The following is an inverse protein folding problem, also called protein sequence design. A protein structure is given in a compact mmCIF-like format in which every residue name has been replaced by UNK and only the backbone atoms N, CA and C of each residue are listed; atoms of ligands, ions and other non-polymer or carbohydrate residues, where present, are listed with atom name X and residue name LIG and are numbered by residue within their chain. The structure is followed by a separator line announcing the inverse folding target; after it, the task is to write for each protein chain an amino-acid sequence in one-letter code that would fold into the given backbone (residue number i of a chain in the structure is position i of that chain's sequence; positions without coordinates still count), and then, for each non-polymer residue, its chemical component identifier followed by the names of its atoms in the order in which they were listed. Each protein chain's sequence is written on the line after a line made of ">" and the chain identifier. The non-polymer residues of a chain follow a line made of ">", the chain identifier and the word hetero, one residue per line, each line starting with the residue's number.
data_IF_135525697298
#
_entry.id   IF_135525697298
#
_cell.length_a   1.000
_cell.length_b   1.000
_cell.length_c   1.000
_cell.angle_alpha   90.00
_cell.angle_beta   90.00
_cell.angle_gamma   90.00
#
_symmetry.space_group_name_H-M   'P 1'
#
loop_
_entity.id
_entity.type
_entity.pdbx_description
1 polymer ?
#
# COMPACT_ATOMS: atom_id res chain seq x y z
N UNK A 1 -3.27 6.82 -23.42
CA UNK A 1 -3.43 6.05 -24.68
C UNK A 1 -4.29 6.53 -25.51
N UNK A 2 -4.22 6.36 -27.46
CA UNK A 2 -4.62 6.93 -28.09
C UNK A 2 -6.08 5.53 -28.56
N UNK A 3 -6.05 4.68 -27.77
CA UNK A 3 -6.83 3.73 -28.05
C UNK A 3 -8.44 3.77 -27.85
N UNK A 4 -8.85 4.75 -28.01
CA UNK A 4 -10.53 5.40 -27.39
C UNK A 4 -10.97 6.20 -28.80
N UNK A 5 -12.18 5.93 -28.36
CA UNK A 5 -12.87 6.69 -29.39
C UNK A 5 -12.57 7.83 -29.92
N UNK A 6 -12.81 8.49 -30.95
CA UNK A 6 -12.48 10.19 -31.23
C UNK A 6 -13.04 11.30 -30.15
N UNK A 7 -14.26 10.90 -30.02
CA UNK A 7 -15.58 11.42 -28.77
C UNK A 7 -15.07 11.30 -27.55
N UNK A 8 -13.50 10.69 -26.96
CA UNK A 8 -13.13 10.26 -25.61
C UNK A 8 -11.86 10.90 -25.60
N UNK A 9 -11.02 11.57 -26.33
CA UNK A 9 -9.56 11.42 -26.96
C UNK A 9 -9.28 12.71 -26.21
N UNK A 10 -9.99 13.61 -25.91
CA UNK A 10 -9.80 14.79 -24.84
C UNK A 10 -10.58 14.63 -23.79
N UNK A 11 -10.77 13.84 -23.41
CA UNK A 11 -11.46 13.71 -22.21
C UNK A 11 -10.43 13.53 -20.81
N UNK A 12 -11.09 14.05 -19.85
CA UNK A 12 -10.33 14.04 -18.71
C UNK A 12 -10.76 13.13 -17.45
N UNK A 13 -10.25 12.55 -17.00
CA UNK A 13 -10.71 11.39 -15.79
C UNK A 13 -10.13 12.15 -14.66
N UNK A 14 -11.21 12.63 -13.75
CA UNK A 14 -10.87 13.36 -12.65
C UNK A 14 -11.43 12.46 -11.54
N UNK A 15 -10.45 12.04 -10.17
CA UNK A 15 -11.14 11.64 -9.14
C UNK A 15 -11.44 12.18 -8.26
N UNK A 16 -12.52 11.63 -7.63
CA UNK A 16 -13.65 12.11 -6.44
C UNK A 16 -12.90 11.69 -5.20
N UNK A 17 -12.21 12.52 -4.48
CA UNK A 17 -11.53 12.38 -3.31
C UNK A 17 -13.03 12.81 -2.30
N UNK A 18 -14.03 11.74 -1.81
CA UNK A 18 -14.68 11.40 -0.96
C UNK A 18 -14.58 11.71 0.20
N UNK A 19 -13.44 11.40 0.92
CA UNK A 19 -12.84 11.78 2.30
C UNK A 19 -12.60 12.36 2.47
N UNK A 20 -11.61 13.58 1.44
CA UNK A 20 -11.31 14.65 1.82
C UNK A 20 -12.95 15.56 1.46
N UNK A 21 -13.79 15.53 1.12
CA UNK A 21 -15.07 15.81 1.21
C UNK A 21 -15.35 16.00 2.50
N UNK A 22 -15.56 15.41 2.88
CA UNK A 22 -15.99 14.43 4.54
C UNK A 22 -15.68 15.05 5.50
N UNK A 23 -13.67 15.11 5.32
CA UNK A 23 -12.81 15.37 6.24
C UNK A 23 -12.90 16.81 7.43
N UNK A 24 -13.61 17.97 5.77
CA UNK A 24 -13.62 19.18 6.46
C UNK A 24 -14.82 19.43 6.89
N UNK A 25 -15.77 18.85 6.54
CA UNK A 25 -17.18 19.14 7.00
C UNK A 25 -17.49 18.90 8.75
N UNK A 26 -18.23 20.22 8.58
CA UNK A 26 -18.76 20.09 10.54
C UNK A 26 -20.14 19.31 10.41
N UNK A 27 -20.81 19.68 9.27
CA UNK A 27 -22.22 19.32 9.02
C UNK A 27 -22.42 18.43 7.96
N UNK A 28 -23.66 18.04 7.90
CA UNK A 28 -23.98 16.98 6.69
C UNK A 28 -24.26 18.07 5.81
N UNK A 29 -24.75 19.70 5.92
CA UNK A 29 -25.45 20.69 4.56
C UNK A 29 -24.10 20.81 4.00
N UNK A 30 -22.49 21.04 4.83
CA UNK A 30 -21.40 21.36 4.29
C UNK A 30 -20.94 20.05 3.29
N UNK A 31 -21.24 19.16 3.68
CA UNK A 31 -20.58 17.73 2.27
C UNK A 31 -21.27 18.32 1.15
N UNK A 32 -23.27 17.82 1.31
CA UNK A 32 -24.15 18.08 0.47
C UNK A 32 -23.78 19.47 -0.91
N UNK A 33 -23.11 20.64 -0.20
CA UNK A 33 -22.76 22.02 -0.86
C UNK A 33 -21.62 21.70 -1.39
N UNK A 34 -20.29 20.88 -1.03
CA UNK A 34 -19.31 20.91 -1.54
C UNK A 34 -19.54 20.01 -2.69
N UNK A 35 -19.93 18.66 -2.57
CA UNK A 35 -20.43 17.91 -3.66
C UNK A 35 -21.41 18.93 -4.28
N UNK A 36 -22.09 19.31 -4.30
CA UNK A 36 -23.08 20.28 -5.26
C UNK A 36 -22.06 21.02 -6.08
N UNK A 37 -21.05 21.73 -5.23
CA UNK A 37 -20.07 22.64 -6.32
C UNK A 37 -19.28 21.74 -7.53
N UNK A 38 -18.87 20.46 -6.85
CA UNK A 38 -17.64 19.70 -7.32
C UNK A 38 -18.80 19.52 -9.05
N UNK A 39 -20.15 18.59 -8.63
CA UNK A 39 -20.80 18.49 -9.69
C UNK A 39 -21.24 19.56 -10.99
N UNK A 40 -21.27 20.32 -10.49
CA UNK A 40 -21.56 21.90 -11.05
C UNK A 40 -20.39 22.31 -12.06
N UNK A 41 -19.38 22.10 -12.10
CA UNK A 41 -18.13 22.58 -12.12
C UNK A 41 -17.68 21.16 -13.14
N UNK A 42 -18.07 19.71 -12.84
CA UNK A 42 -18.05 19.04 -13.63
C UNK A 42 -18.80 19.17 -15.04
N UNK A 43 -20.16 19.45 -14.32
CA UNK A 43 -21.39 20.11 -15.64
C UNK A 43 -21.22 20.78 -16.64
N UNK A 44 -20.26 21.99 -16.12
CA UNK A 44 -20.06 23.17 -16.82
C UNK A 44 -18.99 22.97 -17.98
N UNK A 45 -18.18 22.10 -17.76
CA UNK A 45 -17.37 20.99 -18.44
C UNK A 45 -17.89 20.81 -19.86
N UNK A 46 -19.01 20.87 -20.02
CA UNK A 46 -19.70 20.49 -21.66
C UNK A 46 -18.92 19.21 -21.95
N UNK A 47 -19.09 18.14 -20.79
CA UNK A 47 -18.67 16.85 -20.75
C UNK A 47 -17.33 16.55 -21.19
N UNK A 48 -16.49 17.20 -21.08
CA UNK A 48 -14.47 16.93 -20.92
C UNK A 48 -14.09 16.42 -19.71
N UNK A 49 -15.17 16.51 -18.49
CA UNK A 49 -14.75 15.24 -17.68
C UNK A 49 -15.10 14.65 -17.45
N UNK A 50 -14.62 13.17 -16.69
CA UNK A 50 -15.17 12.27 -16.80
C UNK A 50 -14.85 11.95 -14.99
N UNK A 51 -15.77 12.00 -14.33
CA UNK A 51 -15.66 11.83 -12.77
C UNK A 51 -15.93 10.38 -12.33
N UNK A 52 -14.70 9.75 -12.10
CA UNK A 52 -14.15 9.11 -11.65
C UNK A 52 -14.29 8.75 -9.64
N UNK A 53 -15.11 8.00 -9.64
CA UNK A 53 -15.89 7.60 -7.78
C UNK A 53 -15.16 6.20 -7.35
N UNK A 54 -14.17 6.55 -6.80
CA UNK A 54 -13.59 5.23 -6.21
C UNK A 54 -14.86 4.87 -4.44
N UNK A 55 -14.99 3.42 -4.23
CA UNK A 55 -16.15 2.92 -3.63
C UNK A 55 -17.52 3.56 -3.25
N UNK A 56 -18.18 4.02 -4.82
CA UNK A 56 -18.88 4.35 -4.64
C UNK A 56 -20.19 3.84 -4.34
N UNK A 57 -20.22 2.84 -3.83
CA UNK A 57 -21.32 2.60 -2.51
C UNK A 57 -21.47 3.31 -1.31
N UNK A 58 -20.02 3.89 -1.12
CA UNK A 58 -20.01 4.75 0.10
C UNK A 58 -21.01 6.10 0.34
N UNK A 59 -21.27 6.59 -1.03
CA UNK A 59 -21.96 7.89 -1.26
C UNK A 59 -23.46 7.27 -1.48
N UNK A 60 -23.96 5.91 -2.11
CA UNK A 60 -25.29 5.54 -1.96
C UNK A 60 -25.51 4.94 -0.84
N UNK A 61 -24.60 4.08 -0.21
CA UNK A 61 -25.80 2.87 0.91
C UNK A 61 -25.48 4.07 2.15
N UNK A 62 -25.10 5.50 2.55
CA UNK A 62 -24.77 5.80 3.54
C UNK A 62 -25.94 6.46 4.46
N UNK A 63 -27.35 6.66 3.57
CA UNK A 63 -29.06 7.12 4.40
C UNK A 63 -29.64 5.68 5.00
N UNK A 64 -29.03 4.93 5.67
CA UNK A 64 -29.93 3.57 6.29
C UNK A 64 -28.90 3.38 7.95
N UNK A 65 -27.67 4.12 8.22
CA UNK A 65 -27.35 4.31 9.26
C UNK A 65 -27.75 6.14 10.12
N UNK A 66 -28.21 6.04 11.63
CA UNK A 66 -28.18 7.50 11.73
C UNK A 66 -27.06 8.14 11.47
N UNK A 67 -26.76 8.98 10.50
CA UNK A 67 -25.51 10.18 10.07
C UNK A 67 -25.03 10.06 9.46
N UNK A 68 -25.75 9.16 8.55
CA UNK A 68 -24.59 8.92 7.25
C UNK A 68 -25.56 9.76 5.94
N UNK A 69 -24.35 10.24 4.90
CA UNK A 69 -24.65 10.69 4.05
C UNK A 69 -25.63 10.77 2.81
N UNK A 70 -26.89 10.25 2.43
CA UNK A 70 -26.81 10.29 1.02
C UNK A 70 -26.56 11.17 0.13
N UNK A 71 -25.96 10.64 -0.73
CA UNK A 71 -25.62 12.25 -1.39
C UNK A 71 -26.00 11.46 -3.21
N UNK A 72 -26.84 10.25 -3.08
CA UNK A 72 -27.59 9.50 -4.10
C UNK A 72 -28.45 10.75 -4.72
N UNK A 73 -29.33 10.85 -4.13
CA UNK A 73 -30.52 12.29 -4.41
C UNK A 73 -29.44 13.16 -5.62
N UNK A 74 -28.13 13.70 -4.98
CA UNK A 74 -27.52 14.76 -5.81
C UNK A 74 -26.88 14.20 -6.86
N UNK A 75 -26.66 12.99 -7.21
CA UNK A 75 -26.27 12.23 -8.66
C UNK A 75 -27.32 12.19 -9.41
N UNK A 76 -28.07 12.03 -9.21
CA UNK A 76 -29.78 11.20 -9.57
C UNK A 76 -30.37 12.65 -11.14
N UNK A 77 -30.32 13.71 -10.77
CA UNK A 77 -30.52 14.70 -11.58
C UNK A 77 -29.63 15.02 -12.60
N UNK A 78 -28.16 15.40 -12.28
CA UNK A 78 -27.11 15.31 -13.57
C UNK A 78 -26.53 14.26 -14.25
N UNK A 79 -26.89 13.01 -13.62
CA UNK A 79 -26.72 11.76 -14.51
C UNK A 79 -28.16 11.41 -15.38
N UNK A 80 -29.19 11.91 -14.74
CA UNK A 80 -30.57 11.59 -15.75
C UNK A 80 -30.52 12.83 -16.76
N UNK A 81 -30.00 14.02 -16.52
CA UNK A 81 -29.81 14.84 -18.01
C UNK A 81 -28.64 14.80 -18.52
N UNK A 82 -28.15 13.79 -17.98
CA UNK A 82 -27.01 13.32 -19.41
C UNK A 82 -25.21 14.72 -19.14
N UNK A 83 -25.62 15.53 -18.06
CA UNK A 83 -25.16 16.58 -17.96
C UNK A 83 -23.68 15.95 -16.65
N UNK A 84 -23.22 14.86 -16.03
CA UNK A 84 -22.60 14.05 -15.63
C UNK A 84 -22.12 13.09 -16.38
N UNK A 85 -20.95 12.77 -16.67
CA UNK A 85 -20.34 11.14 -16.88
C UNK A 85 -19.83 10.63 -15.81
N UNK A 86 -19.66 9.73 -15.47
CA UNK A 86 -19.30 9.23 -14.35
C UNK A 86 -18.97 7.68 -14.58
N UNK A 87 -17.59 7.30 -14.04
CA UNK A 87 -17.52 6.31 -13.31
C UNK A 87 -17.28 5.75 -12.18
N UNK A 88 -17.93 4.85 -11.56
CA UNK A 88 -17.91 4.16 -10.46
C UNK A 88 -17.30 2.75 -10.31
N UNK A 89 -16.06 2.77 -8.95
CA UNK A 89 -15.52 1.89 -8.74
C UNK A 89 -16.34 1.01 -7.46
N UNK A 90 -16.54 0.02 -6.87
CA UNK A 90 -17.27 -1.37 -6.27
C UNK A 90 -16.84 -2.15 -6.21
N UNK A 91 -17.36 -3.13 -5.43
CA UNK A 91 -17.25 -4.49 -5.45
C UNK A 91 -18.52 -4.99 -5.44
N UNK A 92 -18.49 -6.41 -5.64
CA UNK A 92 -19.90 -7.30 -6.11
C UNK A 92 -20.90 -7.45 -4.96
N UNK A 93 -20.19 -7.41 -3.89
CA UNK A 93 -21.12 -7.52 -3.25
C UNK A 93 -21.90 -6.05 -2.82
N UNK A 94 -21.10 -5.18 -2.51
CA UNK A 94 -21.66 -3.53 -2.26
C UNK A 94 -22.26 -3.37 -3.34
N UNK A 95 -22.13 -3.62 -4.74
CA UNK A 95 -22.91 -3.26 -5.65
C UNK A 95 -24.59 -3.34 -5.91
N UNK A 96 -24.98 -4.40 -4.80
CA UNK A 96 -26.54 -4.90 -4.45
C UNK A 96 -26.97 -3.63 -4.08
N UNK A 97 -26.32 -2.97 -2.97
CA UNK A 97 -26.85 -1.86 -2.68
C UNK A 97 -27.26 -0.53 -3.72
N UNK A 98 -26.31 0.01 -4.70
CA UNK A 98 -26.89 0.56 -5.84
C UNK A 98 -27.83 -0.49 -6.64
N UNK A 99 -27.95 -1.48 -6.85
CA UNK A 99 -29.04 -2.56 -7.49
C UNK A 99 -30.74 -1.80 -6.89
N UNK A 100 -30.33 -1.72 -5.91
CA UNK A 100 -31.65 -1.24 -4.82
C UNK A 100 -32.16 -0.24 -4.82
N UNK A 101 -31.65 0.62 -5.55
CA UNK A 101 -31.66 2.18 -6.02
C UNK A 101 -31.86 2.01 -7.47
N UNK A 102 -33.36 2.11 -7.66
CA UNK A 102 -33.76 1.60 -9.09
C UNK A 102 -33.60 3.03 -10.09
N UNK A 103 -33.10 4.35 -9.93
CA UNK A 103 -32.59 5.38 -10.38
C UNK A 103 -31.49 5.31 -10.15
N UNK A 104 -30.74 4.90 -9.91
CA UNK A 104 -29.36 4.50 -10.10
C UNK A 104 -28.98 3.50 -10.71
N UNK A 105 -29.41 2.29 -10.79
CA UNK A 105 -29.53 1.05 -11.36
C UNK A 105 -29.54 1.34 -12.75
N UNK A 106 -30.51 2.32 -13.37
CA UNK A 106 -30.96 2.58 -14.87
C UNK A 106 -29.70 3.27 -15.26
N UNK A 107 -28.90 3.87 -14.55
CA UNK A 107 -27.71 5.26 -15.41
C UNK A 107 -26.48 4.68 -15.30
N UNK A 108 -26.43 3.72 -14.64
CA UNK A 108 -25.09 3.08 -14.13
C UNK A 108 -24.84 1.38 -15.05
N UNK A 109 -23.99 1.45 -16.00
CA UNK A 109 -24.52 -0.04 -16.92
C UNK A 109 -22.69 -0.38 -16.12
N UNK A 110 -23.04 -1.66 -15.83
CA UNK A 110 -22.43 -2.49 -14.81
C UNK A 110 -21.15 -3.30 -15.84
N UNK A 111 -20.31 -3.04 -15.65
CA UNK A 111 -18.56 -3.48 -16.04
C UNK A 111 -18.08 -4.43 -15.18
N UNK A 112 -17.63 -5.64 -15.04
CA UNK A 112 -16.95 -6.82 -14.68
C UNK A 112 -15.94 -6.49 -14.84
N UNK A 113 -14.86 -6.48 -13.70
CA UNK A 113 -13.72 -6.89 -14.02
C UNK A 113 -13.04 -7.66 -13.34
N UNK A 114 -12.75 -9.16 -13.99
CA UNK A 114 -12.89 -10.04 -12.98
C UNK A 114 -10.89 -10.38 -12.67
N UNK A 115 -10.87 -11.41 -11.89
CA UNK A 115 -9.41 -11.29 -11.24
C UNK A 115 -9.17 -12.31 -12.76
N UNK A 116 -7.66 -11.62 -12.55
CA UNK A 116 -6.52 -11.83 -13.94
C UNK A 116 -6.13 -13.23 -13.95
N UNK A 117 -5.86 -13.59 -15.03
CA UNK A 117 -5.22 -15.00 -15.20
C UNK A 117 -3.46 -15.09 -14.83
N UNK A 118 -3.25 -16.46 -14.66
CA UNK A 118 -1.69 -16.61 -13.92
C UNK A 118 -0.73 -15.83 -15.02
N UNK A 119 -0.85 -16.40 -16.34
CA UNK A 119 -0.32 -15.66 -17.33
C UNK A 119 -0.15 -14.38 -17.46
N UNK A 120 -1.27 -13.17 -17.45
CA UNK A 120 -1.62 -11.80 -17.21
C UNK A 120 -0.89 -11.68 -16.26
N UNK A 121 -1.24 -12.19 -14.77
CA UNK A 121 -0.60 -12.00 -13.52
C UNK A 121 1.20 -11.47 -13.51
N UNK A 122 1.52 -12.49 -14.18
CA UNK A 122 3.06 -12.55 -14.55
C UNK A 122 3.72 -11.14 -15.57
N UNK A 123 2.59 -11.06 -16.45
CA UNK A 123 2.62 -9.80 -17.39
C UNK A 123 2.71 -8.32 -16.74
N UNK A 124 1.75 -8.85 -16.00
CA UNK A 124 1.71 -7.29 -15.27
C UNK A 124 2.67 -7.02 -13.98
N UNK A 125 2.85 -8.13 -13.49
CA UNK A 125 4.35 -8.16 -12.23
C UNK A 125 5.19 -7.48 -13.26
N UNK A 126 5.95 -8.00 -14.39
CA UNK A 126 6.81 -7.87 -15.35
C UNK A 126 6.70 -6.46 -15.74
N UNK A 127 5.78 -5.89 -15.68
CA UNK A 127 5.82 -4.43 -15.74
C UNK A 127 6.00 -3.32 -14.74
N UNK A 128 5.85 -4.37 -13.13
CA UNK A 128 5.99 -3.46 -12.24
C UNK A 128 7.00 -3.51 -11.67
N UNK A 129 8.17 -4.48 -12.73
CA UNK A 129 9.49 -4.76 -12.06
C UNK A 129 10.38 -4.28 -11.44
N UNK A 130 10.73 -3.09 -12.29
CA UNK A 130 11.47 -1.92 -12.55
C UNK A 130 11.23 -1.12 -11.14
N UNK A 131 10.10 -0.61 -11.40
CA UNK A 131 9.66 0.25 -9.89
C UNK A 131 10.08 -0.52 -8.83
N UNK A 132 9.60 -1.59 -8.75
CA UNK A 132 10.15 -2.60 -7.12
C UNK A 132 11.28 -3.00 -7.24
N UNK A 133 12.21 -3.02 -8.09
CA UNK A 133 13.85 -2.95 -8.05
C UNK A 133 14.33 -1.83 -7.37
N UNK A 134 13.99 -0.54 -8.08
CA UNK A 134 14.62 0.71 -7.61
C UNK A 134 13.70 0.95 -6.43
N UNK A 135 12.29 1.04 -5.91
CA UNK A 135 12.05 1.17 -4.49
C UNK A 135 12.77 0.36 -3.53
N UNK A 136 13.18 -1.10 -3.45
CA UNK A 136 13.53 -1.35 -2.47
C UNK A 136 15.13 -1.39 -2.78
N UNK A 137 16.23 -1.31 -3.88
CA UNK A 137 17.29 -1.36 -4.23
C UNK A 137 18.00 -2.77 -4.45
N UNK A 138 17.07 -3.44 -4.83
CA UNK A 138 17.62 -4.76 -4.76
C UNK A 138 16.98 -5.49 -6.32
N UNK A 139 17.66 -6.29 -7.01
CA UNK A 139 17.70 -6.84 -7.91
C UNK A 139 16.25 -8.20 -8.48
N UNK A 140 15.13 -8.08 -8.84
CA UNK A 140 14.80 -8.70 -9.24
C UNK A 140 14.42 -9.92 -10.33
N UNK A 141 14.82 -11.14 -10.49
CA UNK A 141 14.95 -11.99 -11.39
C UNK A 141 13.39 -12.16 -12.03
N UNK A 142 13.14 -12.43 -13.42
CA UNK A 142 12.01 -12.86 -13.90
C UNK A 142 11.40 -13.92 -13.46
N UNK A 143 12.54 -15.15 -12.74
CA UNK A 143 12.17 -16.56 -12.11
C UNK A 143 11.46 -15.98 -10.90
N UNK A 144 11.92 -15.18 -10.28
CA UNK A 144 10.99 -14.52 -8.68
C UNK A 144 10.06 -14.08 -9.22
N UNK A 145 9.65 -13.14 -10.46
CA UNK A 145 8.54 -12.94 -10.45
C UNK A 145 7.18 -14.19 -10.72
N UNK A 146 7.82 -14.95 -11.92
CA UNK A 146 7.05 -16.48 -12.25
C UNK A 146 6.46 -17.18 -10.59
N UNK A 147 7.64 -17.37 -9.85
CA UNK A 147 8.01 -17.59 -8.77
C UNK A 147 6.37 -17.28 -7.96
N UNK A 148 6.58 -16.04 -7.79
CA UNK A 148 5.73 -15.09 -7.16
C UNK A 148 3.64 -15.22 -7.09
N UNK A 149 3.81 -14.99 -8.32
CA UNK A 149 2.33 -15.66 -8.94
C UNK A 149 2.35 -16.88 -8.28
N UNK A 150 2.61 -17.86 -9.35
CA UNK A 150 2.37 -19.80 -9.04
C UNK A 150 2.37 -19.63 -7.57
N UNK A 151 3.58 -18.95 -6.48
CA UNK A 151 3.10 -19.49 -5.36
C UNK A 151 1.89 -18.61 -4.41
N UNK A 152 1.39 -17.27 -4.90
CA UNK A 152 0.82 -16.30 -4.53
C UNK A 152 -0.93 -17.11 -4.82
N UNK A 153 -0.81 -18.07 -5.99
CA UNK A 153 -2.15 -18.65 -6.44
C UNK A 153 -2.21 -19.92 -5.52
N UNK A 154 -0.96 -20.52 -5.54
CA UNK A 154 -1.49 -21.73 -4.99
C UNK A 154 -1.63 -21.35 -3.83
N UNK A 155 -1.18 -20.67 -2.64
CA UNK A 155 -1.08 -21.05 -1.63
C UNK A 155 -1.45 -19.56 -0.48
N UNK A 156 -2.10 -18.68 -1.66
CA UNK A 156 -2.63 -17.28 -0.40
C UNK A 156 -4.40 -17.43 -1.52
N UNK A 157 -5.75 -17.80 -0.97
CA UNK A 157 -6.43 -18.06 -1.30
C UNK A 157 -7.23 -17.24 -1.03
N UNK A 158 -7.28 -16.70 0.53
CA UNK A 158 -8.34 -15.53 0.32
C UNK A 158 -8.00 -14.09 -0.42
N UNK A 159 -7.41 -13.64 -0.69
CA UNK A 159 -6.71 -12.88 -1.79
C UNK A 159 -6.81 -12.87 -3.45
N UNK A 160 -6.68 -12.23 -4.22
CA UNK A 160 -7.04 -11.74 -5.66
C UNK A 160 -5.46 -11.60 -6.12
N UNK A 161 -5.57 -12.46 -7.75
CA UNK A 161 -4.34 -11.96 -8.14
C UNK A 161 -5.02 -10.06 -8.71
N UNK A 162 -3.75 -9.46 -9.20
CA UNK A 162 -2.29 -9.89 -9.36
C UNK A 162 -2.02 -9.61 -7.57
N UNK A 163 -2.99 -8.97 -6.97
CA UNK A 163 -2.44 -7.98 -5.86
C UNK A 163 -1.44 -8.61 -4.89
N UNK A 164 -2.46 -10.26 -4.03
CA UNK A 164 -1.41 -11.16 -3.96
C UNK A 164 0.06 -11.49 -3.79
N UNK A 165 -0.01 -11.58 -4.88
CA UNK A 165 1.66 -11.49 -5.90
C UNK A 165 2.19 -10.38 -5.55
N UNK A 166 1.78 -9.14 -6.19
CA UNK A 166 2.27 -7.90 -6.03
C UNK A 166 3.23 -7.85 -4.49
N UNK A 167 2.27 -8.06 -3.27
CA UNK A 167 2.29 -8.05 -1.74
C UNK A 167 3.29 -9.35 -1.66
N UNK A 168 3.47 -10.26 -2.10
CA UNK A 168 4.31 -11.30 -1.97
C UNK A 168 5.93 -11.12 -2.51
N UNK A 169 6.19 -10.24 -4.03
CA UNK A 169 7.40 -10.00 -4.21
C UNK A 169 7.70 -8.51 -3.09
N UNK A 170 6.68 -7.62 -3.11
CA UNK A 170 7.59 -6.21 -2.06
C UNK A 170 8.09 -6.90 -0.57
N UNK A 171 6.89 -7.91 -0.23
CA UNK A 171 7.27 -8.76 0.78
C UNK A 171 8.76 -9.11 0.96
N UNK A 172 9.13 -9.90 0.07
CA UNK A 172 10.03 -10.61 -0.32
C UNK A 172 11.61 -9.85 -0.71
N UNK A 173 11.28 -8.97 -1.29
CA UNK A 173 12.37 -7.50 -1.10
C UNK A 173 12.83 -6.83 -0.42
N UNK A 174 11.62 -6.64 0.05
CA UNK A 174 11.82 -5.53 1.86
C UNK A 174 12.70 -6.56 2.38
N UNK A 175 12.42 -7.86 2.84
CA UNK A 175 13.34 -8.62 3.60
C UNK A 175 14.88 -8.77 3.06
N UNK A 176 15.19 -8.98 1.75
CA UNK A 176 15.91 -8.59 0.94
C UNK A 176 17.07 -8.13 1.65
N UNK A 177 16.33 -6.98 1.37
CA UNK A 177 16.88 -5.65 1.42
C UNK A 177 17.66 -5.48 3.13
N UNK A 178 16.46 -6.09 3.66
CA UNK A 178 17.27 -5.53 5.16
C UNK A 178 17.68 -6.71 5.45
N UNK A 179 18.10 -7.94 4.74
CA UNK A 179 19.17 -8.69 5.01
C UNK A 179 20.19 -8.26 4.45
N UNK A 180 20.35 -7.24 3.65
CA UNK A 180 21.58 -7.14 3.19
C UNK A 180 22.15 -5.82 3.92
N UNK A 181 21.19 -4.90 4.52
CA UNK A 181 21.53 -3.67 5.28
C UNK A 181 21.85 -4.26 6.61
N UNK A 182 21.23 -5.24 7.08
CA UNK A 182 21.31 -5.83 8.59
C UNK A 182 23.32 -6.71 8.63
N UNK A 183 23.51 -5.71 9.89
CA UNK A 183 24.65 -6.19 9.91
C UNK A 183 25.03 -8.42 10.28
N UNK A 184 25.74 -8.69 9.83
CA UNK A 184 25.83 -10.56 9.92
C UNK A 184 25.76 -10.66 11.76
N UNK A 185 24.67 -11.69 11.83
CA UNK A 185 24.24 -11.71 12.94
C UNK A 185 25.31 -12.22 14.03
N UNK A 186 26.58 -13.06 13.59
CA UNK A 186 27.79 -13.30 14.13
C UNK A 186 28.66 -11.68 14.90
N UNK A 187 28.68 -10.18 13.98
CA UNK A 187 28.94 -9.17 14.18
C UNK A 187 28.51 -8.57 15.30
N UNK A 188 27.00 -8.55 15.41
CA UNK A 188 25.74 -8.01 16.34
C UNK A 188 25.90 -8.91 17.35
N UNK A 189 26.44 -9.90 17.06
CA UNK A 189 26.24 -10.98 18.65
C UNK A 189 28.14 -10.39 19.76
N UNK A 190 28.30 -10.54 18.43
CA UNK A 190 30.41 -10.00 19.00
C UNK A 190 30.34 -8.93 19.82
N UNK A 191 29.75 -7.58 19.33
CA UNK A 191 29.34 -6.40 19.47
C UNK A 191 28.59 -6.34 21.22
N UNK A 192 27.81 -7.07 21.08
CA UNK A 192 26.93 -7.12 22.09
C UNK A 192 27.85 -7.82 23.11
N UNK A 193 28.63 -9.17 23.01
CA UNK A 193 29.68 -9.34 23.68
C UNK A 193 30.82 -8.58 24.43
N UNK A 194 31.15 -7.56 23.45
CA UNK A 194 32.50 -6.94 23.92
C UNK A 194 31.77 -5.42 25.01
N UNK A 195 30.47 -5.24 24.25
CA UNK A 195 29.93 -3.73 25.16
C UNK A 195 29.51 -4.62 26.64
N UNK A 196 29.00 -5.94 27.08
CA UNK A 196 28.82 -6.28 27.89
C UNK A 196 30.12 -6.48 29.14
N UNK A 197 31.35 -7.11 28.51
CA UNK A 197 32.60 -7.24 28.65
C UNK A 197 33.48 -5.67 29.13
N UNK A 198 33.02 -4.81 28.30
CA UNK A 198 33.35 -3.55 28.98
C UNK A 198 32.68 -2.63 29.72
N UNK A 199 31.27 -2.94 29.94
CA UNK A 199 30.52 -2.86 31.01
C UNK A 199 31.17 -3.48 32.56
N UNK A 200 30.91 -4.58 32.42
CA UNK A 200 32.19 -5.31 33.66
C UNK A 200 33.34 -5.38 34.02
N UNK A 201 34.31 -4.32 32.84
CA UNK A 201 35.74 -4.33 33.41
C UNK A 201 35.44 -2.47 34.28
N UNK A 202 34.29 -1.69 33.67
CA UNK A 202 34.29 -0.80 34.45
C UNK A 202 33.85 -0.61 35.70
N UNK A 203 32.91 -1.84 35.79
CA UNK A 203 32.28 -2.32 37.60
C UNK A 203 33.20 -2.18 38.21
N UNK A 204 34.26 -3.10 37.85
CA UNK A 204 35.29 -4.15 38.43
C UNK A 204 36.55 -2.59 38.61
N UNK A 205 36.63 -2.25 38.33
CA UNK A 205 37.21 -0.44 38.05
C UNK A 205 37.18 0.31 39.35
N UNK A 206 35.86 0.18 40.22
CA UNK A 206 35.87 0.94 41.19
C UNK A 206 36.15 -0.05 42.26
N UNK A 207 36.21 -1.38 42.71
CA UNK A 207 36.87 -2.72 43.12
C UNK A 207 38.29 -2.47 43.19
N UNK A 208 38.80 -2.44 44.81
CA UNK A 208 40.11 -2.49 45.18
C UNK A 208 40.74 -4.19 45.26
N UNK A 209 39.65 -5.11 45.87
CA UNK A 209 40.10 -6.91 46.08
C UNK A 209 40.77 -7.40 45.14
N UNK A 210 41.51 -8.61 45.67
CA UNK A 210 42.90 -8.90 44.96
C UNK A 210 41.77 -9.98 43.60
N UNK A 211 40.85 -10.46 43.86
CA UNK A 211 39.73 -11.28 43.48
C UNK A 211 39.34 -10.27 41.55
N UNK A 212 38.55 -8.95 41.94
CA UNK A 212 38.03 -8.63 41.27
C UNK A 212 39.34 -7.86 40.29
N UNK A 213 40.38 -7.58 40.80
CA UNK A 213 42.07 -6.80 39.87
C UNK A 213 42.20 -8.28 38.88
N UNK A 214 42.08 -9.93 39.55
CA UNK A 214 42.42 -10.63 38.31
C UNK A 214 41.32 -10.98 37.46
N UNK A 215 39.93 -10.43 37.61
CA UNK A 215 38.90 -10.80 36.63
C UNK A 215 38.67 -9.44 36.08
N UNK A 216 39.18 -8.42 36.29
CA UNK A 216 39.64 -7.58 35.52
C UNK A 216 40.59 -7.69 34.13
N UNK A 217 41.96 -8.17 35.20
CA UNK A 217 43.23 -8.91 34.12
C UNK A 217 42.40 -9.49 32.87
N UNK A 218 41.97 -10.41 33.07
CA UNK A 218 41.37 -11.55 32.68
C UNK A 218 40.24 -10.83 31.48
N UNK A 219 39.15 -10.21 31.73
CA UNK A 219 38.34 -9.58 30.59
C UNK A 219 39.08 -8.49 30.15
N UNK A 220 40.48 -7.76 30.16
CA UNK A 220 41.23 -7.19 29.19
C UNK A 220 41.06 -7.61 28.18
N UNK A 221 42.58 -8.88 28.69
CA UNK A 221 42.53 -10.16 27.19
C UNK A 221 41.67 -10.62 26.30
N UNK A 222 40.34 -11.05 27.45
CA UNK A 222 39.37 -11.92 26.35
C UNK A 222 38.75 -10.36 25.32
N UNK A 223 38.50 -9.21 26.20
CA UNK A 223 38.24 -8.05 24.98
C UNK A 223 39.45 -7.36 24.00
N UNK A 224 40.57 -7.85 24.36
CA UNK A 224 41.50 -7.24 23.66
C UNK A 224 41.42 -8.56 22.44
N UNK A 225 41.01 -9.57 22.46
CA UNK A 225 41.06 -11.01 21.33
C UNK A 225 39.82 -10.70 20.66
N UNK A 226 38.32 -10.25 21.19
CA UNK A 226 37.07 -10.34 20.98
C UNK A 226 36.90 -8.73 19.94
N UNK A 227 37.74 -7.69 20.46
CA UNK A 227 38.20 -6.85 19.40
C UNK A 227 39.32 -6.58 18.06
N UNK A 228 40.22 -8.19 17.99
CA UNK A 228 41.00 -8.18 17.45
C UNK A 228 39.99 -9.21 16.13
N UNK A 229 39.32 -9.94 16.60
CA UNK A 229 38.33 -11.30 15.92
C UNK A 229 36.96 -10.05 15.17
N UNK A 230 36.35 -8.80 15.96
CA UNK A 230 35.61 -8.35 15.05
C UNK A 230 35.64 -7.29 14.15
N UNK A 231 37.13 -6.83 14.71
CA UNK A 231 37.80 -6.38 13.10
C UNK A 231 38.05 -7.08 12.01
N UNK A 232 38.39 -8.28 12.08
CA UNK A 232 38.86 -9.26 11.07
C UNK A 232 37.13 -9.64 10.20
N UNK A 233 35.85 -9.46 10.81
CA UNK A 233 34.78 -10.09 10.12
C UNK A 233 34.39 -8.96 9.95
N UNK A 234 34.53 -7.76 9.89
CA UNK A 234 34.39 -6.56 9.72
C UNK A 234 35.01 -5.71 8.04
N UNK A 235 36.27 -6.39 7.72
CA UNK A 235 36.86 -5.89 7.58
C UNK A 235 36.76 -6.99 5.72
N UNK A 236 36.12 -8.64 5.79
CA UNK A 236 35.63 -9.27 5.41
C UNK A 236 34.47 -9.06 4.38
#
# INVERSE_FOLDING_TARGET
>A
DREVPDSMRDRRVVGLDVGALVAGAKYRGEFEERLKAVLRDVGDSDGEVILFIDELHTIVGAGAADGAVDASNLLKPPLARGDLACVGATTLSEYRQIERDAALARRFQPVLVPEPSVPDSITILRGLREKYQVHHGVHITDGAVVAAVNHAHRYLTERKLPDKAIDLLDEAAARLRMVQESKPEDIATLERSLLSMQIEVEALRKESGAAAVARRAELQSELHAARAAAKKLNDE
#
